data_IF_893238490493
#
_entry.id   IF_893238490493
#
_cell.length_a   1.000
_cell.length_b   1.000
_cell.length_c   1.000
_cell.angle_alpha   90.00
_cell.angle_beta   90.00
_cell.angle_gamma   90.00
#
_symmetry.space_group_name_H-M   'P 1'
#
loop_
_entity.id
_entity.type
_entity.pdbx_description
1 polymer ?
#
# COMPACT_ATOMS: atom_id res chain seq x y z
N UNK A 1 5.40 -10.81 4.38
CA UNK A 1 6.48 -9.77 3.32
C UNK A 1 6.27 -8.45 4.68
N UNK A 2 6.73 -7.42 4.30
CA UNK A 2 6.34 -6.25 4.54
C UNK A 2 6.73 -4.66 3.70
N UNK A 3 6.40 -4.10 3.31
CA UNK A 3 6.57 -2.69 2.57
C UNK A 3 6.30 -1.30 3.47
N UNK A 4 6.98 -0.59 2.73
CA UNK A 4 6.82 1.12 3.78
C UNK A 4 6.88 1.49 4.35
N UNK A 5 6.66 1.89 5.65
CA UNK A 5 7.27 2.61 7.17
C UNK A 5 6.20 3.07 7.78
N UNK A 6 5.28 2.36 9.05
CA UNK A 6 4.12 3.73 9.78
C UNK A 6 4.79 4.75 10.45
N UNK A 7 5.90 4.92 10.56
CA UNK A 7 6.87 6.17 11.23
C UNK A 7 7.23 6.98 10.48
N UNK A 8 7.32 6.99 9.22
CA UNK A 8 7.98 7.72 8.20
C UNK A 8 7.16 9.39 8.54
N UNK A 9 7.85 10.21 8.29
CA UNK A 9 6.81 11.67 8.13
C UNK A 9 7.81 12.53 6.39
N UNK A 10 9.25 12.12 6.13
CA UNK A 10 9.39 12.46 5.00
C UNK A 10 10.52 11.93 4.20
N UNK A 11 10.88 12.35 2.94
CA UNK A 11 11.72 11.80 2.01
C UNK A 11 13.16 11.38 2.44
N UNK A 12 13.71 10.14 2.65
CA UNK A 12 15.07 9.96 3.23
C UNK A 12 16.53 9.33 2.60
N UNK A 13 15.46 9.30 1.07
CA UNK A 13 16.62 8.42 0.03
C UNK A 13 16.24 9.26 -1.42
N UNK A 14 17.70 9.55 -1.75
CA UNK A 14 17.94 10.42 -2.90
C UNK A 14 17.31 8.90 -4.71
N UNK A 15 16.45 9.66 -5.00
CA UNK A 15 16.09 8.55 -5.67
C UNK A 15 16.86 8.47 -6.84
N UNK A 16 16.78 7.16 -7.75
CA UNK A 16 17.97 5.92 -8.49
C UNK A 16 19.07 6.06 -7.94
N UNK A 17 19.09 6.24 -6.93
CA UNK A 17 20.15 5.51 -6.12
C UNK A 17 20.29 3.91 -6.13
N UNK A 18 19.73 2.84 -6.41
CA UNK A 18 19.33 1.11 -6.86
C UNK A 18 19.54 0.70 -5.59
N UNK A 19 19.56 1.65 -4.23
CA UNK A 19 19.74 0.49 -2.77
C UNK A 19 18.64 -0.17 -2.53
N UNK A 20 17.98 -1.22 -1.62
CA UNK A 20 17.12 -1.57 -1.07
C UNK A 20 16.19 -0.77 -0.20
N UNK A 21 17.07 0.03 0.25
CA UNK A 21 16.32 1.10 1.14
C UNK A 21 15.44 2.01 0.32
N UNK A 22 16.36 2.84 -0.72
CA UNK A 22 15.66 3.98 -2.00
C UNK A 22 14.42 2.77 -2.82
N UNK A 23 14.74 1.78 -2.88
CA UNK A 23 13.62 0.92 -3.45
C UNK A 23 12.42 0.57 -2.45
N UNK A 24 12.59 0.02 -1.27
CA UNK A 24 11.65 0.20 -0.02
C UNK A 24 10.92 1.48 0.07
N UNK A 25 11.21 3.02 -0.25
CA UNK A 25 10.58 3.92 0.18
C UNK A 25 10.24 4.42 -1.23
N UNK A 26 10.67 3.81 -2.29
CA UNK A 26 9.96 4.27 -3.87
C UNK A 26 8.61 3.17 -3.75
N UNK A 27 9.12 2.25 -3.56
CA UNK A 27 7.79 1.17 -3.20
C UNK A 27 5.97 1.71 -2.67
N UNK A 28 6.34 2.44 -2.38
CA UNK A 28 5.27 3.64 -1.97
C UNK A 28 4.98 4.19 -2.59
N UNK A 29 4.03 5.20 -3.05
CA UNK A 29 3.72 5.93 -4.30
C UNK A 29 2.33 6.63 -4.32
N UNK A 30 1.83 7.65 -4.44
CA UNK A 30 0.46 8.22 -5.00
C UNK A 30 0.27 9.00 -5.88
N UNK A 31 -0.98 8.55 -6.56
CA UNK A 31 -1.18 9.08 -7.52
C UNK A 31 -2.96 9.83 -7.24
N UNK A 32 -3.16 11.25 -7.49
CA UNK A 32 -4.30 12.21 -7.79
C UNK A 32 -5.12 12.34 -9.52
N UNK A 33 -5.52 11.38 -9.68
CA UNK A 33 -6.45 11.06 -10.63
C UNK A 33 -7.17 12.18 -10.72
N UNK A 34 -6.80 13.10 -11.62
CA UNK A 34 -7.50 13.97 -12.69
C UNK A 34 -8.22 14.10 -14.01
N UNK A 35 -9.04 13.92 -14.89
CA UNK A 35 -9.30 13.76 -16.05
C UNK A 35 -10.13 14.70 -16.83
N UNK A 36 -11.07 15.57 -15.58
CA UNK A 36 -11.59 16.87 -16.18
C UNK A 36 -10.78 18.09 -16.26
N UNK A 37 -10.96 19.20 -17.06
CA UNK A 37 -10.74 20.21 -16.68
C UNK A 37 -9.23 20.20 -17.01
N UNK A 38 -8.71 19.66 -18.08
CA UNK A 38 -7.09 19.92 -18.19
C UNK A 38 -6.25 19.65 -17.22
N UNK A 39 -6.34 19.63 -15.75
CA UNK A 39 -5.47 19.68 -15.19
C UNK A 39 -4.67 18.58 -15.01
N UNK A 40 -3.35 19.15 -14.38
CA UNK A 40 -2.28 17.84 -14.27
C UNK A 40 -2.99 17.08 -13.08
N UNK A 41 -2.78 15.63 -12.69
CA UNK A 41 -2.38 15.22 -11.83
C UNK A 41 -1.20 15.18 -10.79
N UNK A 42 -0.94 14.32 -9.99
CA UNK A 42 0.03 14.31 -9.31
C UNK A 42 0.21 12.85 -9.45
N UNK A 43 1.63 12.44 -9.18
CA UNK A 43 2.41 11.44 -8.83
C UNK A 43 3.61 11.41 -8.25
N UNK A 44 3.88 11.23 -6.94
CA UNK A 44 4.61 11.42 -6.56
C UNK A 44 4.58 10.45 -5.16
N UNK A 45 5.68 11.34 -3.88
CA UNK A 45 6.03 11.13 -2.45
C UNK A 45 5.31 11.79 -1.26
N UNK A 46 4.54 11.23 -0.45
CA UNK A 46 3.83 12.66 -0.02
C UNK A 46 2.71 13.19 -0.08
N UNK A 47 1.84 13.66 0.43
CA UNK A 47 0.44 13.61 -0.09
C UNK A 47 0.34 15.03 -1.19
N UNK A 48 -0.77 14.93 -2.29
CA UNK A 48 -1.08 16.16 -2.61
C UNK A 48 -1.29 17.13 -2.43
N UNK A 49 -1.15 18.40 -2.97
CA UNK A 49 -2.34 19.73 -2.33
C UNK A 49 -3.11 20.21 -2.95
N UNK A 50 -3.63 18.91 -4.11
CA UNK A 50 -4.77 19.37 -4.76
C UNK A 50 -6.31 18.49 -4.99
N UNK A 51 -7.04 19.19 -5.18
CA UNK A 51 -7.88 17.64 -5.28
C UNK A 51 -7.77 16.80 -6.38
N UNK A 52 -8.57 15.58 -5.76
CA UNK A 52 -8.00 14.58 -6.66
C UNK A 52 -10.10 13.71 -7.15
N UNK A 53 -10.56 14.50 -8.44
CA UNK A 53 -11.57 14.32 -8.55
C UNK A 53 -11.93 12.95 -8.89
N UNK A 54 -11.17 12.17 -9.30
CA UNK A 54 -11.76 10.86 -9.91
C UNK A 54 -10.62 9.65 -9.01
N UNK A 55 -10.36 10.04 -7.92
CA UNK A 55 -10.05 9.73 -6.46
C UNK A 55 -8.59 9.71 -6.67
N UNK A 56 -7.76 9.63 -5.02
CA UNK A 56 -6.72 9.54 -4.52
C UNK A 56 -6.07 8.35 -3.96
N UNK A 57 -5.17 7.75 -5.12
CA UNK A 57 -4.74 6.54 -5.12
C UNK A 57 -3.88 5.96 -4.60
N UNK A 58 -3.37 4.87 -3.94
CA UNK A 58 -2.09 4.51 -2.90
C UNK A 58 -1.59 3.10 -3.98
N UNK A 59 -0.51 3.67 -4.09
CA UNK A 59 0.45 2.60 -4.52
C UNK A 59 1.52 1.91 -3.88
N UNK A 60 1.51 0.58 -3.20
CA UNK A 60 2.18 0.01 -3.04
C UNK A 60 2.83 -1.38 -3.43
N UNK A 61 4.16 -1.53 -3.61
CA UNK A 61 4.99 -2.64 -4.53
C UNK A 61 5.24 -3.48 -3.54
N UNK A 62 5.20 -5.16 -3.21
CA UNK A 62 6.29 -5.87 -2.48
C UNK A 62 7.22 -6.32 -2.89
N UNK A 63 8.18 -7.03 -1.77
CA UNK A 63 9.31 -7.37 -2.75
C UNK A 63 8.92 -8.26 -3.33
N UNK A 64 9.87 -8.79 -4.36
CA UNK A 64 9.67 -9.87 -5.29
C UNK A 64 10.56 -10.87 -6.01
N UNK A 65 11.54 -10.59 -4.97
CA UNK A 65 12.57 -11.67 -4.96
C UNK A 65 13.16 -12.16 -3.51
N UNK A 66 13.26 -13.48 -3.76
CA UNK A 66 13.71 -13.99 -2.27
C UNK A 66 15.16 -14.76 -2.20
N UNK A 67 15.76 -15.33 -1.17
CA UNK A 67 17.14 -15.37 -0.85
C UNK A 67 17.77 -16.30 -1.27
N UNK A 68 16.44 -17.67 -1.52
CA UNK A 68 16.55 -18.95 -1.87
C UNK A 68 16.57 -19.83 -0.54
N UNK A 69 16.68 -19.56 0.16
CA UNK A 69 17.09 -20.08 2.01
C UNK A 69 16.00 -19.50 2.87
N UNK A 70 15.82 -18.94 3.12
CA UNK A 70 15.03 -18.05 4.64
C UNK A 70 13.58 -17.98 4.63
N UNK A 71 12.56 -18.50 4.69
CA UNK A 71 11.51 -17.86 5.06
C UNK A 71 11.57 -16.79 5.60
N UNK A 72 11.92 -16.77 6.76
CA UNK A 72 11.95 -15.55 7.48
C UNK A 72 12.79 -15.07 7.75
N UNK A 73 13.43 -13.63 8.05
CA UNK A 73 14.60 -13.37 9.05
C UNK A 73 14.52 -12.54 9.87
N UNK A 74 15.36 -12.32 11.08
CA UNK A 74 14.98 -11.44 12.16
C UNK A 74 14.46 -10.31 12.34
N UNK A 75 14.61 -9.78 11.18
CA UNK A 75 13.76 -8.61 11.16
C UNK A 75 12.74 -8.29 10.70
N UNK A 76 12.29 -9.87 10.02
CA UNK A 76 11.14 -10.18 8.96
C UNK A 76 11.36 -8.77 7.43
N UNK A 77 12.07 -8.73 6.97
CA UNK A 77 12.34 -8.19 6.38
C UNK A 77 13.70 -8.49 4.99
N UNK A 78 14.90 -8.74 5.78
CA UNK A 78 16.21 -9.01 4.65
C UNK A 78 16.19 -10.51 4.37
N UNK A 79 15.02 -11.67 4.33
CA UNK A 79 14.94 -12.23 3.53
C UNK A 79 14.40 -12.29 1.71
N UNK A 80 14.11 -11.30 1.35
CA UNK A 80 13.26 -10.59 0.01
C UNK A 80 13.68 -9.47 -0.47
N UNK A 81 13.71 -9.26 -1.11
CA UNK A 81 14.36 -7.94 -2.16
C UNK A 81 13.65 -7.12 -2.99
N UNK A 82 13.67 -5.92 -3.36
CA UNK A 82 12.36 -5.05 -4.19
C UNK A 82 13.83 -5.56 -5.51
N UNK A 83 12.65 -5.77 -7.02
CA UNK A 83 13.38 -5.71 -8.26
C UNK A 83 13.92 -4.15 -8.35
N UNK A 84 14.63 -4.01 -9.06
CA UNK A 84 15.51 -3.07 -10.11
C UNK A 84 14.74 -1.97 -9.97
N UNK A 85 13.74 -1.73 -10.46
CA UNK A 85 12.78 -1.16 -11.05
C UNK A 85 11.41 -0.88 -10.31
N UNK A 86 11.23 -1.94 -9.18
CA UNK A 86 10.08 -2.39 -8.54
C UNK A 86 8.87 -2.85 -9.65
N UNK A 87 8.65 -2.53 -10.65
CA UNK A 87 7.53 -3.15 -11.29
C UNK A 87 7.80 -3.89 -12.02
N UNK A 88 8.84 -3.73 -12.74
CA UNK A 88 10.06 -4.53 -14.10
C UNK A 88 11.24 -4.53 -13.76
N UNK A 89 11.54 -5.93 -13.74
CA UNK A 89 13.50 -5.97 -12.93
C UNK A 89 14.12 -6.87 -13.16
N UNK A 90 15.37 -6.78 -12.38
CA UNK A 90 15.71 -8.30 -11.89
C UNK A 90 16.07 -8.32 -10.59
N UNK A 91 16.58 -9.33 -10.54
CA UNK A 91 16.48 -9.58 -8.85
C UNK A 91 17.78 -9.39 -8.37
N UNK A 92 18.33 -8.47 -7.28
CA UNK A 92 19.97 -8.71 -7.00
C UNK A 92 20.22 -10.07 -7.10
N UNK A 93 21.51 -10.36 -7.09
CA UNK A 93 22.42 -11.30 -6.81
C UNK A 93 22.34 -12.09 -5.48
N UNK A 94 22.40 -11.77 -4.57
CA UNK A 94 22.16 -11.76 -3.06
C UNK A 94 20.36 -12.41 -3.10
N UNK A 95 19.64 -12.04 -3.63
CA UNK A 95 18.22 -12.54 -3.54
C UNK A 95 17.80 -13.46 -5.15
N UNK A 96 18.12 -14.35 -5.36
CA UNK A 96 18.42 -14.72 -7.13
C UNK A 96 17.11 -15.32 -7.55
N UNK A 97 15.83 -15.51 -6.27
CA UNK A 97 14.58 -16.31 -6.92
C UNK A 97 13.40 -15.15 -6.79
N UNK A 98 13.04 -14.86 -7.99
CA UNK A 98 11.89 -14.31 -8.68
C UNK A 98 10.62 -15.32 -8.22
N UNK A 99 9.40 -14.42 -7.75
CA UNK A 99 8.20 -14.65 -7.16
C UNK A 99 7.40 -13.84 -8.05
N UNK A 100 5.86 -14.00 -7.59
CA UNK A 100 4.83 -13.53 -8.29
C UNK A 100 5.17 -11.83 -7.65
N UNK A 101 5.18 -10.82 -8.45
CA UNK A 101 5.14 -9.49 -8.05
C UNK A 101 3.62 -8.97 -7.50
N UNK A 102 3.64 -8.63 -5.98
CA UNK A 102 2.36 -8.01 -5.56
C UNK A 102 2.29 -6.73 -5.65
N UNK A 103 1.20 -6.30 -5.87
CA UNK A 103 1.03 -4.53 -5.94
C UNK A 103 0.03 -4.25 -5.45
N UNK A 104 -0.23 -3.65 -4.64
CA UNK A 104 -1.66 -2.88 -3.91
C UNK A 104 -2.04 -1.80 -4.36
N UNK A 105 -3.83 -1.36 -5.23
CA UNK A 105 -3.47 -0.08 -5.39
C UNK A 105 -5.06 0.02 -5.23
N UNK A 106 -5.37 1.04 -4.18
CA UNK A 106 -6.40 1.53 -3.37
C UNK A 106 -6.90 2.68 -3.51
N UNK A 107 -7.69 3.01 -3.69
CA UNK A 107 -8.27 4.19 -4.47
C UNK A 107 -9.09 4.97 -3.40
N UNK A 108 -9.00 5.87 -3.02
CA UNK A 108 -9.65 6.60 -1.76
C UNK A 108 -11.02 8.12 -2.32
N UNK A 109 -11.74 7.93 -2.30
CA UNK A 109 -12.93 8.69 -2.87
C UNK A 109 -12.89 10.17 -2.11
N UNK A 110 -12.07 11.24 -2.18
CA UNK A 110 -11.64 12.42 -1.70
C UNK A 110 -12.28 13.36 -1.90
N UNK A 111 -12.75 13.45 -3.33
CA UNK A 111 -13.78 14.26 -4.08
C UNK A 111 -15.16 14.90 -3.67
N UNK A 112 -15.78 13.54 -2.68
CA UNK A 112 -16.79 14.06 -1.57
C UNK A 112 -16.85 15.28 -0.79
N UNK A 113 -15.81 15.20 -0.33
CA UNK A 113 -14.75 16.31 0.56
C UNK A 113 -14.64 17.57 -0.64
N UNK A 114 -14.26 17.85 -1.26
CA UNK A 114 -13.62 19.16 -2.12
C UNK A 114 -14.23 20.03 -1.87
N UNK A 115 -15.87 20.29 -1.67
CA UNK A 115 -16.51 21.32 -1.00
C UNK A 115 -15.99 21.93 0.51
N UNK A 116 -14.82 21.15 1.18
CA UNK A 116 -14.83 22.03 2.28
C UNK A 116 -13.37 22.18 3.00
N UNK A 117 -13.09 22.35 1.33
CA UNK A 117 -11.09 23.08 1.75
C UNK A 117 -11.21 23.28 0.33
N UNK A 118 -10.05 24.23 0.29
CA UNK A 118 -9.38 24.95 -0.66
C UNK A 118 -7.90 24.95 -1.20
N UNK A 119 -7.04 24.63 -2.41
CA UNK A 119 -5.94 24.13 -2.37
C UNK A 119 -4.89 25.28 -1.50
N UNK A 120 -5.45 26.40 -0.92
CA UNK A 120 -4.58 27.21 -0.21
C UNK A 120 -4.76 26.84 1.05
N UNK A 121 -5.72 26.39 1.68
CA UNK A 121 -5.86 25.63 3.11
C UNK A 121 -5.01 24.67 3.02
N UNK A 122 -4.25 23.89 2.00
CA UNK A 122 -3.65 22.78 2.25
C UNK A 122 -4.62 21.43 2.30
N UNK A 123 -3.65 20.07 1.98
CA UNK A 123 -4.48 18.77 2.20
C UNK A 123 -4.79 18.60 3.59
N UNK A 124 -6.45 18.09 3.52
CA UNK A 124 -7.18 18.34 4.81
C UNK A 124 -6.99 16.44 5.77
N UNK A 125 -6.54 15.96 4.65
CA UNK A 125 -6.56 14.29 5.29
C UNK A 125 -5.20 14.05 5.45
N UNK A 126 -5.57 13.26 6.38
CA UNK A 126 -4.03 12.22 7.41
C UNK A 126 -4.72 10.70 7.44
N UNK A 127 -3.12 9.98 7.48
CA UNK A 127 -3.52 8.20 7.89
C UNK A 127 -3.61 8.76 9.05
N UNK A 128 -4.03 6.85 9.41
CA UNK A 128 -4.47 6.53 10.64
C UNK A 128 -3.10 6.55 11.80
N UNK A 129 -1.88 6.82 11.22
CA UNK A 129 -1.34 6.01 11.77
C UNK A 129 -0.59 7.76 12.51
N UNK A 130 -1.44 8.90 12.56
CA UNK A 130 -1.31 10.38 12.51
C UNK A 130 0.42 11.36 12.01
N UNK A 131 -0.39 10.92 10.57
CA UNK A 131 0.98 11.18 9.31
C UNK A 131 -0.02 12.17 8.06
N UNK A 132 0.43 13.78 8.58
CA UNK A 132 -0.24 14.72 7.65
C UNK A 132 0.47 14.63 6.62
N UNK A 133 1.49 13.83 6.65
CA UNK A 133 2.68 13.84 5.39
C UNK A 133 2.58 13.35 4.44
N UNK A 134 1.96 12.01 4.37
CA UNK A 134 1.60 10.73 3.41
C UNK A 134 2.77 10.40 3.24
N UNK A 135 4.14 9.66 4.17
CA UNK A 135 4.51 8.94 3.83
C UNK A 135 4.99 7.40 4.87
N UNK A 136 3.70 7.35 5.52
CA UNK A 136 3.61 6.38 6.47
C UNK A 136 2.96 5.21 6.25
N UNK A 137 2.23 5.05 4.76
CA UNK A 137 1.81 4.20 4.25
C UNK A 137 2.60 3.12 4.48
N UNK A 138 2.30 1.64 4.59
CA UNK A 138 2.80 0.40 4.48
C UNK A 138 1.83 -0.72 4.10
N UNK A 139 2.51 -1.56 4.11
CA UNK A 139 1.68 -2.88 3.47
C UNK A 139 2.40 -3.81 3.96
N UNK A 140 1.65 -5.15 4.91
CA UNK A 140 1.73 -6.82 5.14
C UNK A 140 1.30 -7.25 4.07
N UNK A 141 1.92 -8.51 3.71
CA UNK A 141 1.08 -9.73 2.92
C UNK A 141 1.18 -10.70 4.08
N UNK A 142 0.40 -11.79 3.93
CA UNK A 142 0.50 -12.63 4.52
C UNK A 142 -0.82 -13.67 3.67
N UNK A 143 -0.06 -14.89 3.42
CA UNK A 143 -0.98 -16.25 2.50
C UNK A 143 -2.01 -16.84 3.26
N UNK A 144 -3.10 -16.86 3.07
CA UNK A 144 -4.35 -17.52 3.35
C UNK A 144 -4.91 -19.03 2.39
N UNK A 145 -3.87 -18.30 1.01
CA UNK A 145 -4.66 -19.05 0.17
C UNK A 145 -4.45 -20.88 0.47
N UNK A 146 -4.79 -21.60 0.03
CA UNK A 146 -4.51 -23.29 -0.58
C UNK A 146 -3.99 -23.14 -1.16
N UNK A 147 -2.71 -23.92 -1.12
CA UNK A 147 -1.26 -23.29 -2.05
C UNK A 147 -0.89 -24.36 -3.45
N UNK A 148 -1.93 -25.29 -3.21
CA UNK A 148 -1.93 -25.97 -4.14
C UNK A 148 -2.75 -25.54 -5.72
N UNK A 149 -3.79 -24.65 -4.72
CA UNK A 149 -5.21 -24.02 -5.78
C UNK A 149 -4.18 -22.73 -6.38
N UNK A 150 -3.38 -22.42 -5.56
CA UNK A 150 -2.91 -20.91 -5.65
C UNK A 150 -1.65 -21.05 -6.90
N UNK A 151 -1.08 -22.64 -6.69
CA UNK A 151 0.36 -22.43 -7.94
C UNK A 151 -0.58 -23.22 -9.23
N UNK A 152 -1.34 -24.09 -9.18
CA UNK A 152 -1.92 -24.17 -9.92
C UNK A 152 -2.66 -22.89 -10.75
N UNK A 153 -3.03 -21.96 -10.08
CA UNK A 153 -3.48 -20.62 -11.13
C UNK A 153 -2.16 -19.75 -11.62
N UNK A 154 -1.45 -19.74 -10.97
CA UNK A 154 0.22 -19.19 -11.51
C UNK A 154 0.52 -19.84 -12.29
N UNK A 155 0.33 -21.04 -12.30
CA UNK A 155 0.98 -21.76 -13.68
C UNK A 155 0.15 -21.84 -14.93
N UNK A 156 -1.31 -21.60 -14.56
CA UNK A 156 -2.52 -21.99 -15.92
C UNK A 156 -3.11 -20.92 -16.41
N UNK A 157 -2.86 -19.61 -15.34
CA UNK A 157 -4.04 -18.40 -15.46
C UNK A 157 -3.10 -17.23 -15.76
N UNK A 158 -2.15 -17.34 -17.09
CA UNK A 158 -0.78 -16.08 -17.21
C UNK A 158 -0.80 -16.29 -19.03
N UNK A 159 -1.99 -16.92 -19.30
CA UNK A 159 -1.80 -16.84 -21.30
C UNK A 159 -1.75 -15.58 -21.45
N UNK A 160 -1.27 -14.71 -22.55
CA UNK A 160 -1.74 -13.75 -22.67
C UNK A 160 -2.30 -13.32 -24.19
N UNK A 161 -3.12 -14.99 -24.89
CA UNK A 161 -3.49 -14.91 -25.90
C UNK A 161 -5.00 -15.17 -25.52
N UNK A 162 -6.02 -14.86 -24.42
CA UNK A 162 -7.23 -15.17 -24.13
C UNK A 162 -7.33 -14.45 -22.34
N UNK A 163 -8.45 -14.60 -21.80
CA UNK A 163 -9.05 -13.56 -21.11
C UNK A 163 -8.04 -13.46 -19.23
N UNK A 164 -7.11 -14.72 -19.44
CA UNK A 164 -6.40 -14.58 -18.29
C UNK A 164 -5.12 -13.71 -18.42
N UNK A 165 -4.34 -13.33 -19.40
CA UNK A 165 -3.51 -12.24 -20.01
C UNK A 165 -4.12 -10.90 -19.38
N UNK A 166 -5.21 -10.71 -19.79
CA UNK A 166 -6.32 -9.38 -19.62
C UNK A 166 -6.81 -9.16 -18.15
N UNK A 167 -6.60 -9.83 -17.47
CA UNK A 167 -7.41 -9.59 -15.32
C UNK A 167 -8.56 -10.10 -15.47
N UNK A 168 -9.00 -11.40 -16.86
CA UNK A 168 -10.75 -11.71 -16.69
C UNK A 168 -10.56 -12.83 -15.40
N UNK A 169 -10.78 -12.45 -14.47
CA UNK A 169 -10.85 -13.43 -13.04
C UNK A 169 -11.70 -15.22 -13.79
N UNK A 170 -12.91 -14.50 -13.87
CA UNK A 170 -13.25 -16.03 -15.13
C UNK A 170 -12.82 -16.79 -15.73
N UNK A 171 -12.07 -15.97 -16.81
CA UNK A 171 -11.10 -16.69 -17.57
C UNK A 171 -9.92 -18.57 -17.13
N UNK A 172 -10.04 -17.20 -15.29
CA UNK A 172 -9.42 -18.45 -14.67
C UNK A 172 -9.73 -19.54 -14.35
N UNK A 173 -9.61 -20.99 -14.88
CA UNK A 173 -10.34 -22.05 -14.39
C UNK A 173 -9.67 -22.41 -13.01
N UNK A 174 -8.36 -22.38 -12.54
CA UNK A 174 -8.05 -22.53 -11.38
C UNK A 174 -8.76 -22.07 -9.93
N UNK A 175 -9.82 -20.97 -10.32
CA UNK A 175 -10.58 -20.26 -9.22
C UNK A 175 -11.98 -20.66 -9.46
N UNK A 176 -12.38 -20.58 -8.44
CA UNK A 176 -14.21 -20.67 -7.98
C UNK A 176 -14.32 -18.99 -7.44
N UNK A 177 -14.94 -18.71 -8.56
CA UNK A 177 -15.37 -17.18 -8.23
C UNK A 177 -16.80 -17.48 -6.85
N UNK A 178 -16.92 -16.31 -6.12
CA UNK A 178 -17.52 -16.86 -4.98
C UNK A 178 -18.75 -15.13 -5.59
N UNK A 179 -20.32 -15.21 -5.23
CA UNK A 179 -20.64 -14.24 -5.74
C UNK A 179 -20.53 -12.69 -4.66
N UNK A 180 -20.25 -11.82 -5.22
CA UNK A 180 -20.01 -10.46 -4.26
C UNK A 180 -21.08 -10.57 -3.30
N UNK A 181 -22.33 -10.49 -3.38
CA UNK A 181 -23.67 -10.76 -1.90
C UNK A 181 -22.53 -11.46 -0.97
N UNK A 182 -22.37 -12.86 -1.27
CA UNK A 182 -21.76 -13.73 -0.25
C UNK A 182 -20.44 -13.52 0.23
N UNK A 183 -19.60 -12.96 -0.35
CA UNK A 183 -18.18 -12.42 -0.02
C UNK A 183 -18.00 -11.17 0.62
N UNK A 184 -19.50 -10.14 0.43
CA UNK A 184 -19.61 -8.94 1.63
C UNK A 184 -20.13 -9.74 3.19
N UNK A 185 -20.94 -10.46 3.21
CA UNK A 185 -20.81 -11.25 4.48
C UNK A 185 -19.52 -11.50 5.35
N UNK A 186 -18.50 -11.67 4.58
CA UNK A 186 -17.46 -12.17 4.92
C UNK A 186 -16.84 -10.72 6.26
N UNK A 187 -16.61 -10.74 7.37
CA UNK A 187 -16.41 -9.47 7.91
C UNK A 187 -15.27 -9.91 8.94
N UNK A 188 -14.57 -9.29 9.40
CA UNK A 188 -13.70 -9.40 10.57
C UNK A 188 -14.49 -8.80 11.80
N UNK A 189 -14.28 -9.45 12.61
CA UNK A 189 -15.13 -8.92 13.87
C UNK A 189 -13.93 -8.46 14.91
N UNK A 190 -14.41 -7.14 14.94
CA UNK A 190 -13.76 -6.26 15.94
C UNK A 190 -12.80 -6.96 17.06
N UNK A 191 -11.32 -6.75 17.15
CA UNK A 191 -10.60 -7.23 17.91
C UNK A 191 -10.27 -6.53 19.09
N UNK A 192 -10.69 -4.99 19.19
CA UNK A 192 -10.37 -3.85 19.95
C UNK A 192 -12.23 -3.04 19.96
N UNK A 193 -12.47 -2.76 21.24
CA UNK A 193 -13.50 -2.21 21.69
C UNK A 193 -12.97 -0.86 21.76
N UNK A 194 -13.17 0.09 20.67
CA UNK A 194 -12.87 1.57 21.10
C UNK A 194 -14.14 2.21 19.90
N UNK A 195 -14.23 3.75 19.85
CA UNK A 195 -15.27 4.27 18.95
C UNK A 195 -14.34 4.14 17.83
N UNK A 196 -14.88 4.23 16.48
CA UNK A 196 -14.40 4.45 15.53
C UNK A 196 -15.16 4.64 14.19
N UNK A 197 -16.18 5.25 14.61
CA UNK A 197 -17.73 5.62 13.53
C UNK A 197 -18.17 7.15 14.16
N UNK A 198 -18.40 7.66 13.20
CA UNK A 198 -19.27 9.18 13.66
C UNK A 198 -17.90 10.72 13.34
N UNK A 199 -18.14 11.22 13.99
CA UNK A 199 -17.01 12.45 14.02
C UNK A 199 -16.23 12.41 15.41
N UNK A 200 -15.03 11.92 15.50
CA UNK A 200 -14.22 11.39 16.80
C UNK A 200 -12.98 13.08 16.27
N UNK A 201 -12.76 13.48 18.14
CA UNK A 201 -12.16 14.68 18.60
C UNK A 201 -10.70 14.10 18.04
N UNK A 202 -10.32 13.34 18.12
CA UNK A 202 -8.89 12.76 17.52
C UNK A 202 -9.03 11.38 17.26
N UNK A 203 -8.09 10.74 16.56
CA UNK A 203 -7.55 9.20 15.78
C UNK A 203 -7.58 8.34 17.07
N UNK A 204 -8.41 7.18 16.15
CA UNK A 204 -8.50 5.86 17.06
C UNK A 204 -6.64 5.51 17.29
N UNK A 205 -6.60 4.74 18.22
CA UNK A 205 -5.51 3.54 18.70
C UNK A 205 -4.23 4.41 19.30
N UNK A 206 -4.84 5.68 19.90
CA UNK A 206 -3.61 6.77 20.26
C UNK A 206 -2.64 7.08 18.91
N UNK A 207 -3.20 7.87 18.31
CA UNK A 207 -2.52 8.25 17.05
C UNK A 207 -2.68 9.32 16.39
N UNK A 208 -1.79 10.52 17.91
CA UNK A 208 -1.66 12.04 17.51
C UNK A 208 -0.95 12.27 16.49
N UNK A 209 -1.37 13.28 16.16
CA UNK A 209 -0.58 13.98 14.64
C UNK A 209 0.68 14.69 14.61
N UNK A 210 1.56 13.86 13.66
CA UNK A 210 3.16 14.30 13.97
C UNK A 210 3.41 14.83 12.74
N UNK A 211 3.94 15.88 12.40
CA UNK A 211 3.99 16.48 10.97
C UNK A 211 5.36 16.32 10.44
N UNK A 212 6.30 15.57 11.31
CA UNK A 212 7.57 15.24 10.95
C UNK A 212 8.65 16.35 11.21
N UNK A 213 9.63 16.81 10.10
CA UNK A 213 10.25 15.28 9.37
C UNK A 213 10.70 14.26 9.93
N UNK A 214 10.91 14.28 11.22
CA UNK A 214 11.44 13.01 12.18
C UNK A 214 10.29 12.14 11.68
N UNK A 215 10.88 10.83 11.83
CA UNK A 215 9.93 9.57 12.11
C UNK A 215 8.88 9.77 13.18
N UNK A 216 8.09 9.15 12.90
CA UNK A 216 6.89 9.21 14.45
C UNK A 216 7.44 8.17 15.73
N UNK A 217 6.85 9.01 16.88
CA UNK A 217 7.00 7.98 17.85
C UNK A 217 5.61 7.27 17.97
N UNK A 218 6.05 5.94 18.02
CA UNK A 218 4.84 4.98 18.10
C UNK A 218 4.35 5.30 20.32
N UNK A 219 3.36 5.80 20.34
CA UNK A 219 2.50 5.61 21.36
C UNK A 219 1.26 3.97 21.89
N UNK A 220 1.50 4.02 23.15
CA UNK A 220 0.81 3.06 23.88
C UNK A 220 -0.54 3.94 23.95
N UNK A 221 -1.58 3.09 24.99
CA UNK A 221 -2.59 3.64 25.37
C UNK A 221 -2.46 4.02 26.93
N UNK A 222 -0.88 3.68 27.37
CA UNK A 222 -0.39 3.80 28.42
C UNK A 222 0.78 5.24 28.54
N UNK A 223 1.08 5.72 27.46
CA UNK A 223 1.83 6.98 27.36
C UNK A 223 1.39 7.88 26.02
N UNK A 224 0.04 7.89 25.78
CA UNK A 224 -0.72 8.42 25.27
C UNK A 224 -0.52 10.50 24.99
N UNK A 225 -0.31 11.15 24.48
CA UNK A 225 -0.04 12.39 24.57
C UNK A 225 -1.46 13.34 24.37
N UNK A 226 -1.99 13.69 25.38
CA UNK A 226 -3.24 14.59 25.73
C UNK A 226 -3.41 15.83 25.11
#
# INVERSE_FOLDING_TARGET
>A
MISGNPRSRSKKFATETGSQDELRERATKWACLRYTGGQAGYEGYGFPTTDCEAGFQARLHLPSCWDGKNVDSADHMSHVAYLDRLDNGRCPSTHPVPFIHLFYEVTWDVHDFAGRWTEADGWPFVWSTGDPTGYSWHGDFQNGWDTEVLQTAIDTCNNPNDGTGDGVIEACKALVLQDDAVAKTCKAVPELTETIGGQLDKLPGCNPLQPGPGDATLYSDANCPV
#
